data_IF_053384625405
#
_entry.id   IF_053384625405
#
_cell.length_a   1.000
_cell.length_b   1.000
_cell.length_c   1.000
_cell.angle_alpha   90.00
_cell.angle_beta   90.00
_cell.angle_gamma   90.00
#
_symmetry.space_group_name_H-M   'P 1'
#
loop_
_entity.id
_entity.type
_entity.pdbx_description
1 polymer ?
#
# COMPACT_ATOMS: atom_id res chain seq x y z
N UNK A 1 23.03 13.08 -4.57
CA UNK A 1 22.84 13.39 -3.04
C UNK A 1 21.38 12.57 -3.04
N UNK A 2 21.20 11.78 -2.33
CA UNK A 2 19.83 10.92 -1.87
C UNK A 2 18.95 11.95 -0.85
N UNK A 3 17.97 11.91 -1.78
CA UNK A 3 16.73 12.49 -0.93
C UNK A 3 15.51 11.70 -0.35
N UNK A 4 14.79 11.58 0.10
CA UNK A 4 13.44 11.19 0.15
C UNK A 4 12.76 11.19 -0.71
N UNK A 5 12.05 10.79 -1.62
CA UNK A 5 11.05 11.39 -2.79
C UNK A 5 9.30 10.64 -2.22
N UNK A 6 8.47 11.43 -2.22
CA UNK A 6 6.97 11.15 -1.81
C UNK A 6 6.57 10.99 -3.34
N UNK A 7 5.35 10.39 -3.55
CA UNK A 7 4.52 10.40 -4.22
C UNK A 7 3.38 10.47 -3.91
N UNK A 8 2.02 11.29 -4.04
CA UNK A 8 0.58 11.25 -3.75
C UNK A 8 0.03 10.07 -4.33
N UNK A 9 -0.99 9.47 -3.09
CA UNK A 9 -1.35 8.24 -3.76
C UNK A 9 -3.06 8.87 -3.32
N UNK A 10 -3.66 7.57 -3.75
CA UNK A 10 -5.37 7.56 -3.29
C UNK A 10 -5.59 6.73 -2.33
N UNK A 11 -4.72 5.78 -2.05
CA UNK A 11 -4.66 4.81 -0.86
C UNK A 11 -4.97 5.79 0.55
N UNK A 12 -6.37 4.96 1.06
CA UNK A 12 -6.89 5.89 2.17
C UNK A 12 -7.40 5.24 3.01
N UNK A 13 -7.53 3.88 3.05
CA UNK A 13 -7.64 2.63 4.01
C UNK A 13 -6.19 1.82 4.03
N UNK A 14 -6.40 1.92 5.21
CA UNK A 14 -4.67 0.92 5.84
C UNK A 14 -5.22 -0.48 5.53
N UNK A 15 -6.13 -0.93 6.34
CA UNK A 15 -6.72 -2.25 5.77
C UNK A 15 -6.25 -3.21 4.37
N UNK A 16 -6.67 -2.09 3.51
CA UNK A 16 -6.95 -2.20 2.36
C UNK A 16 -5.56 -1.70 1.09
N UNK A 17 -4.82 -1.49 1.64
CA UNK A 17 -3.60 -1.27 1.65
C UNK A 17 -2.59 -2.31 2.02
N UNK A 18 -2.43 -2.72 3.08
CA UNK A 18 -1.54 -3.72 3.94
C UNK A 18 -1.77 -5.18 3.17
N UNK A 19 -3.47 -5.37 3.24
CA UNK A 19 -3.54 -6.20 2.29
C UNK A 19 -3.16 -6.39 0.56
N UNK A 20 -3.45 -5.17 0.18
CA UNK A 20 -2.82 -5.60 -1.56
C UNK A 20 -1.28 -5.50 -1.09
N UNK A 21 0.02 -5.05 -0.25
CA UNK A 21 0.95 -5.43 -0.15
C UNK A 21 1.00 -7.00 -0.05
N UNK A 22 0.57 -7.49 0.92
CA UNK A 22 0.94 -8.84 1.40
C UNK A 22 -0.10 -9.87 0.07
N UNK A 23 -0.66 -9.30 -0.83
CA UNK A 23 -1.44 -10.19 -1.77
C UNK A 23 -0.31 -10.12 -3.15
N UNK A 24 0.75 -8.70 -2.93
CA UNK A 24 1.73 -8.78 -3.65
C UNK A 24 2.96 -9.84 -3.51
N UNK A 25 2.83 -10.18 -2.24
CA UNK A 25 4.37 -10.90 -1.89
C UNK A 25 5.06 -10.04 -0.76
N UNK A 26 4.63 -8.77 -0.52
CA UNK A 26 4.97 -7.89 0.22
C UNK A 26 4.98 -8.23 1.99
N UNK A 27 5.65 -7.71 3.16
CA UNK A 27 5.72 -8.10 3.76
C UNK A 27 5.34 -6.88 5.15
N UNK A 28 4.21 -5.59 5.00
CA UNK A 28 4.33 -4.42 5.55
C UNK A 28 4.32 -4.55 7.20
N UNK A 29 4.88 -3.51 7.69
CA UNK A 29 5.11 -3.74 9.13
C UNK A 29 4.36 -1.63 9.36
N UNK A 30 3.33 -2.97 10.41
CA UNK A 30 2.45 -1.68 11.00
C UNK A 30 2.74 -0.86 11.75
N UNK A 31 2.71 0.20 12.18
CA UNK A 31 2.88 1.21 13.41
C UNK A 31 3.83 2.84 13.15
N UNK A 32 4.53 3.31 13.97
CA UNK A 32 5.82 4.27 13.54
C UNK A 32 6.55 3.39 13.72
N UNK A 33 6.59 2.91 12.20
CA UNK A 33 8.34 2.76 11.50
C UNK A 33 8.83 3.63 11.02
N UNK A 34 10.53 3.20 10.75
CA UNK A 34 11.38 4.19 10.17
C UNK A 34 11.85 3.51 9.01
N UNK A 35 11.73 4.74 7.62
CA UNK A 35 11.96 4.11 6.37
C UNK A 35 13.47 4.67 6.40
N UNK A 36 14.11 3.66 6.09
CA UNK A 36 15.46 4.01 6.11
C UNK A 36 16.08 4.45 4.57
N UNK A 37 16.80 5.44 4.52
CA UNK A 37 17.85 6.36 3.20
C UNK A 37 19.11 6.05 3.38
N UNK A 38 19.89 6.81 2.45
CA UNK A 38 21.49 6.88 2.50
C UNK A 38 22.00 7.55 3.84
N UNK A 39 22.87 6.91 4.16
CA UNK A 39 23.67 7.34 5.17
C UNK A 39 22.78 7.71 6.15
N UNK A 40 21.79 6.36 6.71
CA UNK A 40 21.15 6.69 8.14
C UNK A 40 20.70 7.50 7.92
N UNK A 41 19.49 8.34 7.15
CA UNK A 41 18.77 9.06 7.16
C UNK A 41 17.46 8.67 7.15
N UNK A 42 16.75 9.03 8.30
CA UNK A 42 14.68 7.83 8.36
C UNK A 42 14.02 8.82 8.24
N UNK A 43 13.09 8.37 7.93
CA UNK A 43 11.61 9.47 7.66
C UNK A 43 10.36 8.49 8.51
N UNK A 44 9.80 8.69 9.13
CA UNK A 44 8.70 8.36 10.22
C UNK A 44 7.67 7.70 8.93
N UNK A 45 6.95 6.50 9.00
CA UNK A 45 5.67 6.26 8.13
C UNK A 45 4.94 5.46 9.14
N UNK A 46 4.14 5.34 8.89
CA UNK A 46 2.61 4.54 9.70
C UNK A 46 2.85 3.22 9.25
N UNK A 47 3.37 2.26 7.96
CA UNK A 47 3.53 1.71 7.06
C UNK A 47 4.40 1.10 6.78
N UNK A 48 5.71 0.52 6.87
CA UNK A 48 6.76 0.00 6.19
C UNK A 48 6.77 -1.27 5.50
N UNK A 49 7.78 -1.01 4.71
CA UNK A 49 7.79 -2.32 4.16
C UNK A 49 9.55 -2.12 3.41
N UNK A 50 10.26 -3.44 4.33
CA UNK A 50 11.40 -3.73 3.77
C UNK A 50 11.52 -4.53 2.51
N UNK A 51 12.45 -3.83 1.46
CA UNK A 51 12.79 -4.28 0.47
C UNK A 51 13.98 -5.37 0.50
N UNK A 52 14.14 -6.58 -0.03
CA UNK A 52 14.90 -7.38 -0.37
C UNK A 52 16.31 -6.69 -0.38
N UNK A 53 16.06 -5.93 -1.88
CA UNK A 53 17.40 -5.01 -2.07
C UNK A 53 16.87 -3.70 -2.15
N UNK A 54 17.79 -2.96 -1.96
CA UNK A 54 17.81 -0.99 -2.03
C UNK A 54 16.84 -0.51 -0.95
N UNK A 55 16.75 0.56 -1.38
CA UNK A 55 15.45 1.39 -0.54
C UNK A 55 14.27 0.62 0.15
N UNK A 56 13.82 0.86 1.59
CA UNK A 56 13.41 0.50 2.06
C UNK A 56 11.20 1.24 1.48
N UNK A 57 10.67 1.26 1.81
CA UNK A 57 8.98 2.24 1.03
C UNK A 57 8.46 2.24 2.27
N UNK A 58 7.96 3.20 2.53
CA UNK A 58 6.85 3.58 3.71
C UNK A 58 5.79 4.79 3.17
N UNK A 59 4.70 4.40 3.84
CA UNK A 59 3.27 4.64 3.57
C UNK A 59 2.86 5.31 4.84
N UNK A 60 3.54 6.97 4.51
CA UNK A 60 2.71 8.55 5.09
C UNK A 60 1.50 8.98 5.56
N UNK A 61 0.62 8.74 6.50
CA UNK A 61 -0.24 9.46 6.18
C UNK A 61 -0.59 11.17 5.87
N UNK A 62 -1.15 11.31 5.18
CA UNK A 62 -1.36 12.83 4.82
C UNK A 62 -2.44 13.38 5.57
N UNK A 63 -2.55 14.69 6.15
CA UNK A 63 -3.76 14.64 6.57
C UNK A 63 -4.69 15.85 5.62
N UNK A 64 -3.73 16.16 5.10
CA UNK A 64 -4.56 17.43 4.35
C UNK A 64 -5.15 16.67 3.05
N UNK A 65 -4.57 15.68 2.51
CA UNK A 65 -5.19 15.02 1.35
C UNK A 65 -5.95 13.71 2.19
N UNK A 66 -6.09 13.56 3.25
CA UNK A 66 -6.79 12.12 3.84
C UNK A 66 -6.28 11.27 3.43
N UNK A 67 -5.39 10.87 2.40
CA UNK A 67 -4.60 9.75 1.93
C UNK A 67 -3.37 9.30 2.63
N UNK A 68 -2.69 8.45 1.88
CA UNK A 68 -1.31 7.99 2.49
C UNK A 68 -0.41 8.14 1.13
N UNK A 69 0.88 9.07 1.28
CA UNK A 69 1.66 8.96 0.73
C UNK A 69 2.68 7.53 0.60
N UNK A 70 3.24 7.52 -0.81
CA UNK A 70 4.63 6.52 -0.40
C UNK A 70 6.09 7.86 -0.53
N UNK A 71 6.70 7.41 0.63
CA UNK A 71 8.26 7.93 0.89
C UNK A 71 9.33 6.36 0.52
N UNK A 72 10.17 6.70 -0.13
CA UNK A 72 11.72 6.15 -0.43
C UNK A 72 12.16 6.98 -0.84
N UNK A 73 13.49 6.54 -0.92
CA UNK A 73 14.81 7.24 -1.67
C UNK A 73 14.93 6.43 -2.73
N UNK A 74 14.56 7.11 -4.03
CA UNK A 74 14.63 6.52 -5.23
C UNK A 74 16.15 6.30 -5.54
N UNK A 75 17.13 7.14 -5.25
CA UNK A 75 18.37 6.54 -5.51
C UNK A 75 18.84 5.23 -4.95
N UNK A 76 18.27 4.67 -4.11
CA UNK A 76 18.41 3.25 -3.75
C UNK A 76 17.59 2.11 -4.08
N UNK A 77 16.93 2.80 -4.81
CA UNK A 77 15.82 2.01 -5.55
C UNK A 77 16.21 0.74 -6.56
N UNK A 78 16.29 -0.69 -5.87
CA UNK A 78 17.06 -1.46 -6.68
C UNK A 78 16.11 -2.42 -7.28
N UNK A 79 14.76 -2.61 -7.23
CA UNK A 79 13.82 -3.13 -7.59
C UNK A 79 13.72 -3.31 -9.29
N UNK A 80 13.39 -4.25 -9.58
CA UNK A 80 13.36 -4.55 -11.04
C UNK A 80 12.11 -3.58 -12.04
N UNK A 81 11.22 -3.35 -11.16
CA UNK A 81 10.25 -2.74 -11.56
C UNK A 81 10.60 -1.18 -11.17
N UNK A 82 10.12 -0.21 -11.88
CA UNK A 82 10.01 1.81 -11.82
C UNK A 82 8.88 1.59 -10.45
N UNK A 83 9.23 2.33 -9.94
CA UNK A 83 8.54 2.84 -8.46
C UNK A 83 6.92 3.34 -9.13
N UNK A 84 6.84 3.87 -10.04
CA UNK A 84 5.51 3.65 -10.73
C UNK A 84 4.60 2.35 -10.66
N UNK A 85 5.60 2.22 -11.40
CA UNK A 85 5.12 0.37 -11.52
C UNK A 85 4.52 0.09 -10.38
N UNK A 86 5.36 -0.39 -9.64
CA UNK A 86 5.50 -0.37 -8.05
C UNK A 86 4.11 -0.13 -7.66
N UNK A 87 3.99 1.30 -7.67
CA UNK A 87 2.69 1.73 -6.75
C UNK A 87 1.35 1.86 -7.79
N UNK A 88 1.32 1.82 -9.17
CA UNK A 88 0.53 1.08 -10.09
C UNK A 88 0.06 -0.37 -9.56
N UNK A 89 0.85 -1.38 -8.98
CA UNK A 89 0.64 -2.55 -8.74
C UNK A 89 -0.40 -2.41 -7.63
N UNK A 90 -0.01 -1.67 -6.34
CA UNK A 90 -0.59 -1.80 -5.23
C UNK A 90 -1.58 -1.07 -5.32
N UNK A 91 -1.91 -0.07 -5.91
CA UNK A 91 -3.26 0.47 -6.28
C UNK A 91 -4.15 0.19 -6.95
N UNK A 92 -4.03 -0.26 -7.69
CA UNK A 92 -4.83 -1.99 -8.35
C UNK A 92 -5.29 -3.06 -7.59
N UNK A 93 -4.28 -3.49 -6.66
CA UNK A 93 -4.81 -4.47 -6.13
C UNK A 93 -5.57 -3.88 -4.73
N UNK A 94 -5.11 -2.92 -4.52
CA UNK A 94 -6.14 -1.94 -3.63
C UNK A 94 -7.66 -1.51 -3.93
N UNK A 95 -7.75 -1.26 -4.94
CA UNK A 95 -9.33 -1.19 -5.98
C UNK A 95 -9.57 -2.76 -5.56
N UNK A 96 -8.91 -3.72 -6.14
CA UNK A 96 -9.83 -4.81 -6.10
C UNK A 96 -9.84 -5.37 -4.69
N UNK A 97 -9.64 -4.94 -3.60
CA UNK A 97 -9.70 -5.21 -2.32
C UNK A 97 -10.66 -4.81 -1.77
N UNK A 98 -11.19 -3.33 -2.10
CA UNK A 98 -12.16 -2.68 -1.97
C UNK A 98 -13.51 -3.18 -2.39
N UNK A 99 -13.72 -3.44 -4.20
CA UNK A 99 -14.39 -4.05 -4.43
C UNK A 99 -14.75 -5.48 -3.96
N UNK A 100 -14.04 -6.10 -3.79
CA UNK A 100 -14.55 -7.36 -3.34
C UNK A 100 -15.31 -7.56 -1.23
N UNK A 101 -14.22 -6.37 -0.97
CA UNK A 101 -14.76 -6.33 0.63
C UNK A 101 -16.18 -6.12 0.13
N UNK A 102 -16.47 -5.14 -0.48
CA UNK A 102 -18.13 -4.47 -0.85
C UNK A 102 -18.94 -5.66 -1.15
N UNK A 103 -18.53 -6.29 -2.34
CA UNK A 103 -18.85 -7.38 -3.02
C UNK A 103 -19.61 -8.19 -1.88
N UNK A 104 -18.52 -8.25 -1.32
CA UNK A 104 -18.55 -9.68 0.12
C UNK A 104 -19.99 -8.90 1.22
N UNK A 105 -19.84 -7.97 1.25
CA UNK A 105 -20.99 -7.04 2.47
C UNK A 105 -22.40 -7.36 1.58
N UNK A 106 -22.77 -6.99 -0.12
CA UNK A 106 -23.84 -6.97 -0.58
C UNK A 106 -24.44 -8.45 -0.75
N UNK A 107 -23.49 -9.48 -1.50
CA UNK A 107 -23.87 -10.87 -1.63
C UNK A 107 -24.06 -11.66 0.39
N UNK A 108 -23.29 -10.82 1.49
CA UNK A 108 -23.83 -11.31 2.43
C UNK A 108 -25.45 -11.05 3.12
N UNK A 109 -25.83 -9.62 2.42
CA UNK A 109 -27.33 -9.47 2.67
C UNK A 109 -28.01 -9.85 1.79
N UNK A 110 -27.67 -10.26 0.53
CA UNK A 110 -28.42 -10.28 -0.57
C UNK A 110 -29.02 -12.02 -0.99
N UNK A 111 -27.50 -12.91 0.25
CA UNK A 111 -27.48 -14.40 -0.23
C UNK A 111 -28.77 -14.89 0.48
N UNK A 112 -29.08 -14.21 1.24
CA UNK A 112 -30.62 -14.52 1.96
C UNK A 112 -31.51 -14.72 1.43
N UNK A 113 -31.81 -14.00 0.11
CA UNK A 113 -32.94 -13.68 -1.04
C UNK A 113 -32.39 -14.58 -2.19
N UNK A 114 -30.99 -14.57 -2.91
CA UNK A 114 -30.39 -14.57 -3.71
C UNK A 114 -30.21 -16.69 -4.20
N UNK A 115 -30.33 -17.23 -2.68
CA UNK A 115 -30.33 -18.71 -2.57
C UNK A 115 -31.42 -19.08 -3.69
N UNK A 116 -32.69 -18.41 -3.92
CA UNK A 116 -33.68 -18.72 -4.49
C UNK A 116 -33.59 -18.38 -5.84
N UNK A 117 -32.99 -17.55 -6.26
CA UNK A 117 -32.88 -17.19 -7.21
C UNK A 117 -31.91 -18.19 -8.07
N UNK A 118 -30.40 -18.12 -7.65
CA UNK A 118 -29.49 -19.52 -7.98
C UNK A 118 -29.73 -20.74 -8.20
N UNK A 119 -30.94 -21.14 -7.50
CA UNK A 119 -32.00 -22.41 -7.87
C UNK A 119 -30.72 -23.43 -8.32
#
# INVERSE_FOLDING_TARGET
MSHFSTVKTQLRKKEFLKQALIDLGYVPNEGENLVRGYRGQTVKAQMTVEMSKGADIGFRWNEGSKSYELVTDLDLWKQSIPIERFLAQVTQRYALNTVLDSTAQEGFQISEQKENLDG
#
